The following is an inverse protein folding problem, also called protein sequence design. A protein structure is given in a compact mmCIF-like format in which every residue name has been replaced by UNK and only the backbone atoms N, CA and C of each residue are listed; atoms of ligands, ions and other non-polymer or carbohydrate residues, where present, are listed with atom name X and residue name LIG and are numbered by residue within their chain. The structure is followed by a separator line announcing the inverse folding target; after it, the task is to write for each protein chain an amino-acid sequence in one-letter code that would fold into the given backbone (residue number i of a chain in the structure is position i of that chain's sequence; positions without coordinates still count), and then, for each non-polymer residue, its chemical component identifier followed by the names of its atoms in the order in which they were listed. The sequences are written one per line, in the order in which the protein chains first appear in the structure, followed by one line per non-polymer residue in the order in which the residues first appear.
data_IF_324403549377
#
_entry.id   IF_324403549377
#
_cell.length_a   1.000
_cell.length_b   1.000
_cell.length_c   1.000
_cell.angle_alpha   90.00
_cell.angle_beta   90.00
_cell.angle_gamma   90.00
#
_symmetry.space_group_name_H-M   'P 1'
#
loop_
_entity.id
_entity.type
_entity.pdbx_description
1 polymer ?
#
# COMPACT_ATOMS: atom_id res chain seq x y z
N UNK A 1 -7.98 31.92 2.82
CA UNK A 1 -6.92 32.91 2.51
C UNK A 1 -6.06 31.79 1.95
N UNK A 2 -5.93 32.03 0.41
CA UNK A 2 -4.77 31.19 0.12
C UNK A 2 -3.37 31.40 0.85
N UNK A 3 -2.70 30.52 1.39
CA UNK A 3 -1.69 30.86 1.87
C UNK A 3 -0.78 30.92 0.62
N UNK A 4 0.25 31.48 0.98
CA UNK A 4 1.61 32.21 0.04
C UNK A 4 2.49 31.88 0.91
N UNK A 5 3.73 31.66 0.57
CA UNK A 5 4.90 31.49 0.83
C UNK A 5 5.38 32.53 1.81
N UNK A 6 5.59 32.78 3.17
CA UNK A 6 6.21 34.26 3.62
C UNK A 6 7.96 34.26 2.65
N UNK A 7 7.43 35.96 1.88
CA UNK A 7 8.72 36.64 1.20
C UNK A 7 10.42 35.91 1.77
N UNK A 8 10.38 35.93 2.93
CA UNK A 8 11.96 35.79 3.47
C UNK A 8 12.38 34.32 2.66
N UNK A 9 11.24 33.46 2.76
CA UNK A 9 11.64 32.10 2.90
C UNK A 9 11.80 31.82 1.14
N UNK A 10 11.29 32.65 0.50
CA UNK A 10 11.07 32.36 -1.09
C UNK A 10 12.68 32.08 -1.51
N UNK A 11 13.50 32.90 -0.79
CA UNK A 11 14.85 32.44 -1.81
C UNK A 11 15.79 31.27 -1.52
N UNK A 12 15.23 30.71 -0.61
CA UNK A 12 15.81 29.61 0.28
C UNK A 12 14.56 28.21 -0.37
N UNK A 13 13.64 28.26 -0.21
CA UNK A 13 12.45 27.94 -1.27
C UNK A 13 12.93 27.67 -2.56
N UNK A 14 13.32 28.46 -3.47
CA UNK A 14 13.43 28.35 -4.83
C UNK A 14 15.00 27.13 -5.11
N UNK A 15 16.15 27.00 -3.91
CA UNK A 15 16.92 26.02 -4.27
C UNK A 15 16.38 24.34 -3.98
N UNK A 16 15.35 24.54 -3.18
CA UNK A 16 14.88 22.77 -2.84
C UNK A 16 13.27 22.70 -3.34
N UNK A 17 12.54 23.50 -4.47
CA UNK A 17 11.33 23.85 -4.84
C UNK A 17 11.30 21.98 -5.15
N UNK A 18 12.23 21.37 -5.93
CA UNK A 18 11.86 20.19 -6.52
C UNK A 18 12.23 19.14 -5.13
N UNK A 19 12.66 19.20 -4.11
CA UNK A 19 12.39 18.42 -2.99
C UNK A 19 11.49 18.58 -2.07
N UNK A 20 10.79 19.96 -2.08
CA UNK A 20 10.00 20.58 -1.36
C UNK A 20 8.86 21.13 -2.30
N UNK A 21 8.03 20.98 -3.28
CA UNK A 21 7.44 21.53 -4.11
C UNK A 21 6.24 22.64 -3.10
N UNK A 22 5.86 23.55 -3.59
CA UNK A 22 5.40 24.61 -2.63
C UNK A 22 4.01 24.57 -3.56
N UNK A 23 2.18 24.06 -3.33
CA UNK A 23 1.35 23.72 -3.49
C UNK A 23 0.66 25.64 -3.97
N UNK A 24 0.12 24.83 -4.73
CA UNK A 24 -0.56 26.71 -5.11
C UNK A 24 -1.53 26.77 -4.41
N UNK A 25 -1.94 28.43 -4.19
CA UNK A 25 -2.67 29.12 -3.24
C UNK A 25 -4.05 28.87 -3.76
N UNK A 26 -4.62 27.95 -3.76
CA UNK A 26 -5.96 28.00 -4.28
C UNK A 26 -6.98 27.21 -3.08
N UNK A 27 -6.52 27.76 -2.02
CA UNK A 27 -7.31 26.67 -0.72
C UNK A 27 -8.86 27.05 -0.87
N UNK A 28 -9.05 28.34 -1.01
CA UNK A 28 -10.17 28.99 -0.67
C UNK A 28 -11.28 28.60 -2.05
N UNK A 29 -10.74 28.55 -3.24
CA UNK A 29 -11.60 28.03 -4.25
C UNK A 29 -11.71 26.49 -3.88
N UNK A 30 -11.13 25.79 -3.63
CA UNK A 30 -11.28 24.32 -3.05
C UNK A 30 -12.54 24.22 -2.22
N UNK A 31 -12.41 24.71 -1.37
CA UNK A 31 -13.21 25.05 0.39
C UNK A 31 -14.49 26.15 -0.31
N UNK A 32 -14.44 26.57 -1.86
CA UNK A 32 -15.59 26.99 -2.12
C UNK A 32 -16.18 25.56 -2.76
N UNK A 33 -15.61 25.41 -3.54
CA UNK A 33 -16.10 23.92 -4.20
C UNK A 33 -16.31 22.81 -3.34
N UNK A 34 -15.92 22.95 -2.05
CA UNK A 34 -16.45 21.52 -1.06
C UNK A 34 -18.19 22.38 -0.80
N UNK A 35 -18.12 23.72 -0.15
CA UNK A 35 -19.73 24.20 -0.44
C UNK A 35 -20.75 23.77 -1.34
N UNK A 36 -20.08 24.04 -2.63
CA UNK A 36 -20.83 23.67 -3.61
C UNK A 36 -21.52 22.41 -4.20
N UNK A 37 -20.72 21.30 -2.91
CA UNK A 37 -20.81 19.65 -3.49
C UNK A 37 -21.74 19.92 -2.19
N UNK A 38 -21.71 20.17 -1.08
CA UNK A 38 -22.26 19.83 -0.11
C UNK A 38 -24.10 20.68 -0.31
N UNK A 39 -24.13 21.70 -1.17
CA UNK A 39 -25.39 22.53 -1.05
C UNK A 39 -26.21 21.75 -2.38
N UNK A 40 -25.19 20.51 -3.24
CA UNK A 40 -25.47 19.74 -4.29
C UNK A 40 -26.16 18.95 -3.69
N UNK A 41 -25.91 18.22 -2.79
CA UNK A 41 -26.16 16.89 -1.77
C UNK A 41 -27.48 17.14 -0.93
N UNK A 42 -27.38 18.05 -0.37
CA UNK A 42 -28.72 18.67 0.26
C UNK A 42 -29.67 19.32 -0.98
N UNK A 43 -29.67 19.72 -2.31
CA UNK A 43 -30.79 19.67 -3.27
C UNK A 43 -31.34 18.69 -3.48
N UNK A 44 -29.89 17.68 -3.84
CA UNK A 44 -30.86 16.32 -4.37
C UNK A 44 -31.25 15.54 -3.18
N UNK A 45 -30.68 15.75 -2.07
CA UNK A 45 -31.87 14.57 -0.91
C UNK A 45 -33.61 15.90 -0.74
N UNK A 46 -33.38 16.72 -0.70
CA UNK A 46 -34.81 17.32 -0.42
C UNK A 46 -35.76 17.30 -1.90
N UNK A 47 -35.05 17.10 -3.31
CA UNK A 47 -35.84 16.97 -4.53
C UNK A 47 -35.85 15.60 -4.27
N UNK A 48 -35.46 14.48 -3.58
CA UNK A 48 -36.37 13.26 -3.84
C UNK A 48 -36.77 12.72 -3.00
N UNK A 49 -37.33 13.74 -1.43
CA UNK A 49 -37.96 13.78 -0.59
C UNK A 49 -39.55 14.51 -1.34
N UNK A 50 -39.41 15.26 -1.98
CA UNK A 50 -40.31 15.80 -2.55
C UNK A 50 -40.66 14.51 -3.53
N UNK A 51 -40.13 14.17 -4.19
CA UNK A 51 -40.53 13.22 -5.23
C UNK A 51 -41.07 11.78 -4.25
N UNK A 52 -40.51 11.78 -3.31
CA UNK A 52 -41.50 10.51 -2.21
C UNK A 52 -42.90 11.28 -2.20
N UNK A 53 -43.28 12.26 -1.53
CA UNK A 53 -44.34 13.49 -1.11
C UNK A 53 -45.23 12.72 -2.42
N UNK A 54 -44.75 13.37 -3.58
CA UNK A 54 -45.25 13.23 -4.75
C UNK A 54 -46.14 11.64 -5.14
N UNK A 55 -45.17 10.79 -5.16
CA UNK A 55 -45.49 9.70 -5.13
C UNK A 55 -46.22 8.96 -3.85
N UNK A 56 -46.26 9.27 -2.55
CA UNK A 56 -47.49 9.05 -1.79
C UNK A 56 -48.62 9.26 -2.30
N UNK A 57 -48.65 10.39 -2.82
CA UNK A 57 -49.90 11.15 -3.28
C UNK A 57 -50.59 10.42 -4.77
N UNK A 58 -49.74 10.01 -5.68
CA UNK A 58 -50.62 8.84 -6.74
C UNK A 58 -50.56 7.68 -6.55
N UNK A 59 -50.06 7.23 -5.29
CA UNK A 59 -50.04 5.86 -5.10
C UNK A 59 -51.86 5.50 -4.13
N UNK A 60 -51.58 6.75 -3.19
CA UNK A 60 -52.91 6.94 -2.28
C UNK A 60 -54.13 6.79 -2.69
N UNK A 61 -53.66 7.89 -4.27
CA UNK A 61 -55.72 8.28 -4.63
C UNK A 61 -55.95 7.69 -5.78
N UNK A 62 -54.96 6.69 -6.25
CA UNK A 62 -54.83 5.48 -7.47
C UNK A 62 -55.07 4.01 -7.03
N UNK A 63 -55.97 3.25 -7.43
CA UNK A 63 -55.96 2.04 -7.84
C UNK A 63 -55.19 1.21 -8.71
N UNK A 64 -55.23 0.07 -8.91
CA UNK A 64 -54.88 -1.26 -10.34
C UNK A 64 -53.98 -1.55 -10.40
N UNK A 65 -53.68 -2.21 -11.64
CA UNK A 65 -52.66 -2.64 -12.28
C UNK A 65 -50.96 -1.57 -12.24
N UNK A 66 -52.00 -0.56 -12.97
CA UNK A 66 -50.64 0.59 -13.56
C UNK A 66 -50.17 1.48 -12.18
N UNK A 67 -50.76 0.92 -11.31
CA UNK A 67 -50.47 1.82 -9.62
C UNK A 67 -49.27 0.83 -9.30
N UNK A 68 -49.40 -0.58 -9.07
CA UNK A 68 -48.92 -1.16 -8.98
C UNK A 68 -47.00 -1.78 -9.22
N UNK A 69 -47.19 -1.44 -11.09
CA UNK A 69 -46.34 -1.62 -11.83
C UNK A 69 -45.45 -0.52 -11.46
N UNK A 70 -46.41 1.08 -11.46
CA UNK A 70 -45.46 2.42 -11.22
C UNK A 70 -44.84 2.10 -10.12
N UNK A 71 -45.30 1.55 -8.68
CA UNK A 71 -44.88 1.53 -7.55
C UNK A 71 -43.30 0.55 -7.30
N UNK A 72 -43.61 -0.73 -8.07
CA UNK A 72 -42.43 -1.83 -8.33
C UNK A 72 -41.53 -1.18 -8.88
N UNK A 73 -41.98 0.02 -9.73
CA UNK A 73 -40.32 0.88 -11.03
C UNK A 73 -39.93 1.81 -9.56
N UNK A 74 -41.02 2.32 -8.88
CA UNK A 74 -40.13 3.48 -8.10
C UNK A 74 -39.53 3.13 -6.95
N UNK A 75 -39.75 1.63 -6.46
CA UNK A 75 -39.39 0.77 -5.15
C UNK A 75 -37.79 0.32 -5.95
N UNK A 76 -37.66 -0.10 -7.22
CA UNK A 76 -36.64 -0.90 -7.63
C UNK A 76 -35.31 0.21 -7.66
N UNK A 77 -34.25 -0.82 -7.35
CA UNK A 77 -33.06 -0.10 -7.43
C UNK A 77 -32.14 1.02 -8.39
N UNK A 78 -33.14 0.87 -9.53
CA UNK A 78 -33.21 1.97 -10.92
C UNK A 78 -33.66 2.95 -10.85
N UNK A 79 -34.27 3.18 -9.87
CA UNK A 79 -35.70 4.22 -9.81
C UNK A 79 -34.88 5.50 -9.51
N UNK A 80 -35.30 6.87 -9.93
CA UNK A 80 -34.87 8.46 -9.39
C UNK A 80 -34.41 8.54 -8.30
N UNK A 81 -35.76 8.01 -7.56
CA UNK A 81 -35.50 8.00 -6.04
C UNK A 81 -34.18 7.68 -5.55
N UNK A 82 -33.67 6.31 -6.16
CA UNK A 82 -32.46 6.03 -5.37
C UNK A 82 -31.41 6.56 -6.17
N UNK A 83 -31.40 6.53 -7.39
CA UNK A 83 -30.15 7.51 -8.13
C UNK A 83 -30.55 8.95 -7.67
N UNK A 84 -30.91 9.68 -7.06
CA UNK A 84 -30.93 11.03 -5.91
C UNK A 84 -30.27 11.06 -5.08
N UNK A 85 -30.53 9.91 -4.61
CA UNK A 85 -29.69 9.17 -2.94
C UNK A 85 -28.79 9.04 -3.25
N UNK A 86 -28.62 7.95 -4.65
CA UNK A 86 -26.80 7.62 -4.75
C UNK A 86 -26.02 9.27 -5.03
N UNK A 87 -26.61 10.01 -5.78
CA UNK A 87 -26.18 11.22 -6.13
C UNK A 87 -25.76 12.01 -5.46
N UNK A 88 -26.54 12.34 -4.17
CA UNK A 88 -26.63 13.23 -3.00
C UNK A 88 -25.20 12.59 -2.37
N UNK A 89 -25.06 11.02 -2.05
CA UNK A 89 -23.98 10.52 -1.06
C UNK A 89 -22.68 10.70 -2.03
N UNK A 90 -22.68 10.95 -3.79
CA UNK A 90 -22.04 11.04 -4.25
C UNK A 90 -21.38 12.54 -3.83
N UNK A 91 -22.11 13.14 -3.89
CA UNK A 91 -21.71 14.62 -3.51
C UNK A 91 -21.33 15.02 -2.46
N UNK A 92 -21.59 14.72 -1.50
CA UNK A 92 -21.06 14.27 0.33
C UNK A 92 -19.93 14.22 -0.12
N UNK A 93 -19.44 12.93 -0.64
CA UNK A 93 -18.51 12.17 -0.78
C UNK A 93 -16.85 13.20 -1.74
N UNK A 94 -17.51 13.97 -3.09
CA UNK A 94 -16.94 14.75 -3.23
C UNK A 94 -16.45 16.12 -2.89
N UNK A 95 -17.56 16.18 -1.49
CA UNK A 95 -16.72 17.36 -0.30
C UNK A 95 -15.95 17.34 0.03
N UNK A 96 -16.02 15.94 1.15
CA UNK A 96 -15.13 15.21 1.91
C UNK A 96 -13.93 14.98 1.32
N UNK A 97 -13.70 14.52 -0.21
CA UNK A 97 -12.39 14.23 -0.59
C UNK A 97 -11.92 15.94 -0.79
N UNK A 98 -12.35 16.83 -1.61
CA UNK A 98 -11.90 17.63 -2.07
C UNK A 98 -11.30 18.76 -0.17
N UNK A 99 -12.10 18.60 0.38
CA UNK A 99 -11.60 19.32 1.69
C UNK A 99 -10.61 18.61 1.93
N UNK A 100 -10.15 17.77 2.65
CA UNK A 100 -9.47 16.54 2.81
C UNK A 100 -8.00 17.26 2.20
N UNK A 101 -7.57 17.11 0.56
CA UNK A 101 -7.03 17.71 -0.18
C UNK A 101 -6.77 19.34 0.16
N UNK A 102 -7.54 20.17 0.71
CA UNK A 102 -7.13 21.22 1.23
C UNK A 102 -6.59 21.15 2.81
N UNK A 103 -6.88 19.90 3.60
CA UNK A 103 -6.12 19.62 4.65
C UNK A 103 -5.09 20.00 4.66
N UNK A 104 -4.50 18.48 3.93
CA UNK A 104 -3.13 18.60 3.43
C UNK A 104 -2.72 19.22 2.73
N UNK A 105 -2.90 19.99 1.66
CA UNK A 105 -2.00 21.27 1.19
C UNK A 105 -1.41 22.07 2.53
N UNK A 106 -2.65 22.20 3.19
CA UNK A 106 -2.22 23.11 4.64
C UNK A 106 -1.37 23.00 5.45
N UNK A 107 -1.21 21.62 5.88
CA UNK A 107 -0.63 20.95 6.52
C UNK A 107 1.26 20.81 5.65
N UNK A 108 0.97 20.22 4.46
CA UNK A 108 2.46 20.55 4.29
C UNK A 108 3.24 21.56 4.08
N UNK A 109 2.15 23.17 3.49
CA UNK A 109 2.42 24.05 3.91
C UNK A 109 3.34 24.24 4.97
N UNK A 110 2.57 24.60 5.80
CA UNK A 110 3.11 24.68 7.27
C UNK A 110 4.50 24.10 7.70
N UNK A 111 4.45 22.73 7.37
CA UNK A 111 5.48 21.79 7.32
C UNK A 111 6.90 22.54 6.17
N UNK A 112 5.90 22.89 5.35
CA UNK A 112 7.61 23.42 4.33
C UNK A 112 7.91 24.45 5.19
N UNK A 113 7.63 25.33 5.84
CA UNK A 113 7.42 26.53 6.57
C UNK A 113 8.35 26.27 7.67
N UNK A 114 7.91 25.44 8.51
CA UNK A 114 8.88 25.07 9.34
C UNK A 114 10.09 24.43 9.18
N UNK A 115 10.30 23.49 8.13
CA UNK A 115 11.42 23.02 7.92
C UNK A 115 12.45 24.31 7.22
N UNK A 116 12.09 25.17 6.59
CA UNK A 116 12.61 25.98 5.54
C UNK A 116 13.43 27.48 7.04
N UNK A 117 11.97 26.98 8.04
CA UNK A 117 12.85 28.22 9.30
C UNK A 117 13.95 27.52 9.77
N UNK A 118 13.73 26.04 10.21
CA UNK A 118 14.76 25.34 10.82
C UNK A 118 16.17 25.54 10.23
N UNK A 119 15.83 25.68 8.18
CA UNK A 119 16.90 25.76 7.67
C UNK A 119 17.77 26.80 7.71
N UNK A 120 17.08 28.11 7.62
CA UNK A 120 17.45 29.22 7.98
C UNK A 120 17.85 29.40 9.31
N UNK A 121 17.78 29.33 9.97
CA UNK A 121 18.25 29.40 11.63
C UNK A 121 19.45 28.45 11.65
N UNK A 122 19.65 27.49 11.26
CA UNK A 122 20.70 26.33 11.08
C UNK A 122 21.60 27.41 10.15
N UNK A 123 21.24 27.98 8.95
CA UNK A 123 22.13 28.76 8.76
C UNK A 123 22.45 30.26 8.72
N UNK A 124 22.31 30.90 9.80
CA UNK A 124 22.57 31.89 10.46
C UNK A 124 23.44 31.33 11.42
N UNK A 125 23.53 30.42 12.26
CA UNK A 125 24.21 29.99 13.15
C UNK A 125 25.29 29.33 12.28
N UNK A 126 25.41 28.87 11.60
CA UNK A 126 26.44 28.52 10.88
C UNK A 126 27.06 29.22 10.21
N UNK A 127 27.25 30.85 9.76
CA UNK A 127 27.59 31.94 9.62
C UNK A 127 28.08 33.09 10.80
N UNK A 128 27.13 32.70 11.77
CA UNK A 128 27.76 33.46 13.30
C UNK A 128 29.29 32.20 13.80
N UNK A 129 29.14 31.76 13.62
CA UNK A 129 30.33 30.52 14.22
C UNK A 129 31.30 30.02 13.50
N UNK A 130 31.66 29.98 12.18
CA UNK A 130 32.79 29.70 11.20
C UNK A 130 33.43 30.98 10.87
N UNK A 131 34.94 30.83 10.70
CA UNK A 131 35.92 31.88 9.84
C UNK A 131 35.67 31.23 8.52
N UNK A 132 35.73 32.65 7.79
CA UNK A 132 35.27 32.65 6.34
C UNK A 132 36.24 31.91 5.31
N UNK A 133 35.60 30.88 5.02
CA UNK A 133 35.91 29.32 3.81
C UNK A 133 35.18 29.19 3.47
N UNK A 134 34.96 29.37 1.93
CA UNK A 134 33.92 28.85 0.93
C UNK A 134 33.76 27.34 1.14
N UNK A 135 34.93 26.13 1.44
CA UNK A 135 34.61 24.92 1.62
C UNK A 135 33.85 24.35 2.49
N UNK A 136 33.67 25.01 4.15
CA UNK A 136 33.09 24.27 5.14
C UNK A 136 31.81 24.73 5.23
N UNK A 137 31.72 25.65 4.26
CA UNK A 137 29.57 26.35 3.66
C UNK A 137 29.38 25.34 3.14
N UNK A 138 29.94 25.18 1.89
CA UNK A 138 29.79 23.89 0.59
C UNK A 138 28.88 22.37 1.26
N UNK A 139 30.43 22.09 2.09
CA UNK A 139 30.11 20.80 2.97
C UNK A 139 29.23 20.92 3.66
N UNK A 140 28.63 21.96 4.46
CA UNK A 140 27.41 22.22 5.54
C UNK A 140 26.00 22.18 4.74
N UNK A 141 26.31 23.06 3.50
CA UNK A 141 24.63 23.16 2.91
C UNK A 141 24.65 21.80 2.35
N UNK A 142 25.63 20.94 1.52
CA UNK A 142 25.24 19.17 1.13
C UNK A 142 24.59 18.63 2.35
N UNK A 143 25.01 18.86 3.89
CA UNK A 143 24.46 18.36 4.91
C UNK A 143 23.77 18.19 5.22
N UNK A 144 23.06 19.75 5.25
CA UNK A 144 21.92 19.87 5.36
C UNK A 144 21.18 19.63 4.88
N UNK A 145 21.27 19.95 2.86
CA UNK A 145 20.20 18.97 2.03
C UNK A 145 19.99 17.79 2.17
N UNK A 146 21.05 16.84 2.60
CA UNK A 146 20.70 15.17 2.84
C UNK A 146 19.60 15.45 4.37
N UNK A 147 20.34 16.15 5.51
CA UNK A 147 19.02 16.03 6.25
C UNK A 147 17.71 16.32 6.25
N UNK A 148 17.44 17.61 5.35
CA UNK A 148 16.51 17.74 4.72
C UNK A 148 15.32 16.52 4.14
N UNK A 149 16.00 16.03 2.73
CA UNK A 149 15.61 15.15 2.34
C UNK A 149 15.21 13.86 3.19
N UNK A 150 16.24 13.82 3.94
CA UNK A 150 15.80 12.57 4.66
C UNK A 150 14.93 12.81 5.85
N UNK A 151 14.62 13.80 6.28
CA UNK A 151 13.23 14.31 6.83
C UNK A 151 11.91 14.09 6.36
N UNK A 152 12.02 15.18 5.01
CA UNK A 152 11.02 15.24 4.29
C UNK A 152 10.31 13.65 3.85
N UNK A 153 11.36 12.66 3.65
CA UNK A 153 10.76 10.97 3.11
C UNK A 153 10.12 10.36 4.42
N UNK A 154 10.83 10.78 5.23
CA UNK A 154 10.25 10.07 6.71
C UNK A 154 9.00 11.26 7.15
N UNK A 155 8.31 12.07 7.17
CA UNK A 155 7.50 12.82 6.90
C UNK A 155 6.26 12.23 6.07
N UNK A 156 6.84 11.95 4.76
CA UNK A 156 6.09 12.19 3.40
C UNK A 156 5.50 10.38 3.37
N UNK A 157 6.50 9.75 3.88
CA UNK A 157 5.53 8.15 4.68
C UNK A 157 4.95 8.70 6.19
N UNK A 158 5.16 9.06 7.18
CA UNK A 158 4.48 9.21 8.01
C UNK A 158 3.12 10.26 7.80
N UNK A 159 2.89 11.15 7.03
CA UNK A 159 1.47 11.40 6.75
C UNK A 159 1.31 11.05 5.27
N UNK A 160 1.94 9.77 4.51
CA UNK A 160 0.68 8.79 3.82
C UNK A 160 0.48 8.02 4.76
N UNK A 161 0.56 7.77 5.77
CA UNK A 161 -0.37 6.54 6.74
C UNK A 161 -1.59 7.36 7.40
N UNK A 162 -1.40 8.42 7.92
CA UNK A 162 -2.35 8.67 8.14
C UNK A 162 -3.48 9.06 7.42
N UNK A 163 -2.96 9.66 6.02
CA UNK A 163 -3.94 9.92 4.98
C UNK A 163 -4.61 8.97 4.99
N UNK A 164 -3.61 7.72 4.03
CA UNK A 164 -4.53 6.55 3.36
C UNK A 164 -5.33 6.05 4.51
N UNK A 165 -4.68 6.26 5.93
CA UNK A 165 -5.90 5.41 6.92
C UNK A 165 -7.33 6.08 6.76
N UNK A 166 -7.00 7.36 6.93
CA UNK A 166 -8.18 8.00 6.83
C UNK A 166 -9.04 7.98 5.94
N UNK A 167 -8.31 8.03 4.69
CA UNK A 167 -9.37 8.66 3.48
C UNK A 167 -9.98 6.61 3.10
N UNK A 168 -8.86 5.67 3.62
CA UNK A 168 -9.66 4.27 3.86
C UNK A 168 -10.67 4.05 4.49
N UNK A 169 -10.29 4.72 5.98
CA UNK A 169 -11.69 4.68 6.50
C UNK A 169 -13.38 5.44 6.12
N UNK A 170 -12.56 6.62 5.46
CA UNK A 170 -13.87 7.14 4.78
C UNK A 170 -14.54 6.50 3.90
N UNK A 171 -13.72 5.33 3.00
CA UNK A 171 -13.65 5.14 1.46
C UNK A 171 -14.48 3.99 2.15
N UNK A 172 -14.18 2.77 3.10
CA UNK A 172 -15.00 1.83 3.79
C UNK A 172 -16.49 2.13 4.02
N UNK A 173 -16.52 3.54 4.97
CA UNK A 173 -17.91 3.67 4.88
C UNK A 173 -18.93 4.41 3.91
N UNK A 174 -18.17 4.42 2.77
CA UNK A 174 -18.73 4.85 1.30
C UNK A 174 -18.85 3.69 0.76
N UNK A 175 -18.00 2.67 0.80
CA UNK A 175 -18.30 0.99 0.20
C UNK A 175 -19.72 1.05 1.11
N UNK A 176 -19.39 0.41 2.19
CA UNK A 176 -20.96 0.10 2.83
C UNK A 176 -22.39 0.49 2.73
N UNK A 177 -22.08 1.73 2.24
CA UNK A 177 -23.29 2.87 1.81
C UNK A 177 -23.73 2.17 0.71
N UNK A 178 -23.14 1.22 -0.51
CA UNK A 178 -23.58 0.87 -1.57
C UNK A 178 -23.91 2.11 -3.03
N UNK A 179 -23.35 3.05 -3.05
CA UNK A 179 -23.53 3.89 -3.99
C UNK A 179 -22.62 4.88 -4.25
N UNK A 180 -21.29 4.37 -4.78
CA UNK A 180 -20.30 4.72 -6.04
C UNK A 180 -19.76 4.12 -7.08
N UNK A 181 -20.36 4.92 -8.58
CA UNK A 181 -19.55 4.45 -9.30
C UNK A 181 -18.03 4.86 -9.93
N UNK A 182 -16.86 4.03 -10.16
CA UNK A 182 -15.52 3.87 -9.82
C UNK A 182 -15.05 5.35 -10.67
N UNK A 183 -16.08 5.84 -11.26
CA UNK A 183 -15.46 6.89 -11.84
C UNK A 183 -15.08 8.30 -11.36
N UNK A 184 -15.74 8.54 -9.76
CA UNK A 184 -15.51 9.23 -9.51
C UNK A 184 -14.99 9.52 -7.98
N UNK A 185 -14.28 8.42 -7.92
CA UNK A 185 -12.55 7.81 -6.88
C UNK A 185 -11.64 8.68 -8.22
N UNK A 186 -11.67 8.97 -9.29
CA UNK A 186 -10.57 9.01 -9.90
C UNK A 186 -9.94 10.31 -10.32
N UNK A 187 -11.08 11.53 -10.00
CA UNK A 187 -10.92 12.59 -10.00
C UNK A 187 -10.46 13.48 -9.00
N UNK A 188 -10.43 13.19 -7.65
CA UNK A 188 -9.91 13.53 -6.04
C UNK A 188 -8.71 13.08 -6.13
N UNK A 189 -8.67 11.66 -6.80
CA UNK A 189 -7.18 11.61 -6.85
C UNK A 189 -6.28 11.85 -8.03
N UNK A 190 -6.77 12.32 -9.20
CA UNK A 190 -6.16 12.53 -10.56
C UNK A 190 -5.31 14.01 -10.29
N UNK A 191 -5.71 14.56 -9.41
CA UNK A 191 -4.49 16.11 -9.22
C UNK A 191 -3.67 15.68 -8.36
N UNK A 192 -3.96 15.19 -7.11
CA UNK A 192 -3.52 15.11 -6.13
C UNK A 192 -2.07 13.92 -6.77
N UNK A 193 -2.78 12.70 -7.67
CA UNK A 193 -1.53 11.86 -8.01
C UNK A 193 -1.12 12.60 -9.25
N UNK A 194 -1.02 13.39 -9.92
CA UNK A 194 -0.08 14.18 -10.28
C UNK A 194 1.15 14.83 -10.10
N UNK A 195 1.29 14.65 -8.68
CA UNK A 195 2.18 15.44 -8.02
C UNK A 195 3.04 14.22 -6.71
N UNK A 196 2.67 12.98 -6.71
CA UNK A 196 2.77 12.12 -5.89
C UNK A 196 2.80 10.77 -7.01
N UNK A 197 3.95 10.58 -7.25
CA UNK A 197 4.54 9.96 -8.29
C UNK A 197 4.37 8.26 -7.78
N UNK A 198 4.71 8.23 -6.42
CA UNK A 198 4.65 7.17 -5.98
C UNK A 198 3.36 5.74 -5.66
N UNK A 199 2.72 6.84 -5.81
CA UNK A 199 0.95 6.29 -6.02
C UNK A 199 0.47 5.80 -7.17
N UNK A 200 1.40 6.02 -8.55
CA UNK A 200 1.02 5.39 -9.54
C UNK A 200 0.76 3.94 -9.62
N UNK A 201 0.15 3.37 -10.03
CA UNK A 201 0.22 2.05 -10.54
C UNK A 201 0.12 1.74 -12.15
N UNK A 202 0.82 1.29 -12.92
CA UNK A 202 0.88 0.11 -13.72
C UNK A 202 -0.24 -0.48 -14.23
N UNK A 203 -1.66 0.04 -14.35
CA UNK A 203 -2.81 -0.54 -14.56
C UNK A 203 -2.75 -1.89 -15.85
N UNK A 204 -1.76 -1.78 -16.90
CA UNK A 204 -1.82 -1.91 -17.57
C UNK A 204 -1.24 -3.80 -17.03
N UNK A 205 0.32 -3.81 -16.00
CA UNK A 205 0.95 -4.71 -15.51
C UNK A 205 0.03 -5.39 -14.61
N UNK A 206 -0.69 -4.60 -13.77
CA UNK A 206 -1.74 -4.66 -12.88
C UNK A 206 -2.93 -5.77 -13.48
N UNK A 207 -3.44 -5.66 -14.23
CA UNK A 207 -4.26 -6.18 -15.40
C UNK A 207 -3.66 -7.93 -15.57
N UNK A 208 -2.25 -7.88 -16.11
CA UNK A 208 -1.66 -9.25 -16.44
C UNK A 208 -1.73 -9.93 -15.70
N UNK A 209 -0.83 -9.13 -14.25
CA UNK A 209 -0.86 -10.17 -13.27
C UNK A 209 -1.99 -10.63 -12.09
N UNK A 210 -2.90 -10.07 -12.34
CA UNK A 210 -4.34 -10.46 -11.83
C UNK A 210 -4.58 -11.42 -12.76
N UNK A 211 -4.61 -11.65 -14.05
CA UNK A 211 -5.12 -12.28 -14.78
C UNK A 211 -4.68 -13.94 -14.46
N UNK A 212 -2.85 -13.75 -14.24
CA UNK A 212 -2.15 -14.79 -14.38
C UNK A 212 -2.83 -15.33 -12.81
N UNK A 213 -2.74 -14.60 -11.43
CA UNK A 213 -3.46 -15.23 -10.23
C UNK A 213 -4.35 -15.77 -10.01
N UNK A 214 -5.35 -15.03 -11.16
CA UNK A 214 -7.29 -16.03 -11.62
C UNK A 214 -6.87 -17.13 -11.95
N UNK A 215 -5.40 -18.07 -12.46
CA UNK A 215 -5.38 -18.84 -13.09
C UNK A 215 -5.47 -20.05 -12.05
N UNK A 216 -5.25 -19.67 -10.76
CA UNK A 216 -4.60 -21.04 -9.83
C UNK A 216 -5.84 -20.52 -8.87
N UNK A 217 -6.26 -21.44 -7.79
CA UNK A 217 -6.72 -21.50 -6.82
C UNK A 217 -6.30 -20.71 -5.69
N UNK A 218 -5.04 -20.67 -5.59
CA UNK A 218 -3.80 -20.01 -4.58
C UNK A 218 -4.09 -18.49 -4.84
N UNK A 219 -3.91 -18.02 -6.41
CA UNK A 219 -3.44 -16.74 -6.48
C UNK A 219 -5.16 -16.21 -6.55
N UNK A 220 -6.33 -16.94 -6.71
CA UNK A 220 -7.36 -16.22 -6.77
C UNK A 220 -7.77 -16.33 -5.38
N UNK A 221 -7.40 -17.08 -3.86
CA UNK A 221 -7.01 -16.93 -2.62
C UNK A 221 -6.61 -15.63 -1.85
N UNK A 222 -5.23 -15.53 -3.00
CA UNK A 222 -4.39 -14.56 -2.21
C UNK A 222 -5.15 -12.70 -2.72
N UNK A 223 -5.63 -12.84 -3.66
CA UNK A 223 -6.12 -11.61 -4.51
C UNK A 223 -7.84 -11.53 -3.26
N UNK A 224 -8.42 -12.41 -3.31
CA UNK A 224 -9.52 -12.18 -2.12
C UNK A 224 -9.33 -11.73 -0.95
N UNK A 225 -8.13 -12.76 -0.46
CA UNK A 225 -7.26 -12.11 1.01
C UNK A 225 -6.91 -10.86 1.02
N UNK A 226 -6.37 -10.11 0.26
CA UNK A 226 -5.68 -8.98 0.15
C UNK A 226 -6.51 -7.66 -0.06
N UNK A 227 -7.61 -8.02 -0.78
CA UNK A 227 -9.03 -7.50 -0.91
C UNK A 227 -10.13 -7.05 0.66
N UNK A 228 -9.78 -8.62 1.16
CA UNK A 228 -10.48 -8.76 2.98
C UNK A 228 -9.93 -8.08 3.64
N UNK A 229 -8.51 -7.92 3.56
CA UNK A 229 -7.90 -7.64 4.42
C UNK A 229 -7.26 -5.92 3.97
N UNK A 230 -7.79 -5.03 2.47
CA UNK A 230 -7.68 -4.19 2.54
C UNK A 230 -6.13 -3.70 2.24
N UNK A 231 -5.04 -4.53 1.69
CA UNK A 231 -3.57 -4.86 1.04
C UNK A 231 -3.85 -4.07 -0.41
N UNK A 232 -3.77 -2.72 -0.50
CA UNK A 232 -3.16 -1.83 -1.95
C UNK A 232 -2.09 -2.38 -2.26
N UNK A 233 -2.64 -2.57 -3.99
CA UNK A 233 -1.32 -3.18 -4.30
C UNK A 233 -0.39 -2.20 -5.61
N UNK A 234 0.83 -2.17 -5.40
CA UNK A 234 0.80 -1.07 -5.91
C UNK A 234 2.26 -1.40 -7.83
N UNK A 235 1.69 -1.34 -8.68
CA UNK A 235 2.23 -1.93 -9.60
C UNK A 235 3.56 -0.54 -10.10
N UNK A 236 4.86 -0.19 -9.76
CA UNK A 236 5.54 1.03 -9.77
C UNK A 236 6.15 0.95 -11.57
N UNK A 237 6.02 1.71 -12.30
CA UNK A 237 6.72 1.49 -13.62
C UNK A 237 8.22 1.94 -13.28
N UNK A 238 8.72 1.09 -14.95
CA UNK A 238 10.26 0.75 -14.68
C UNK A 238 10.88 2.28 -14.54
N UNK A 239 12.20 2.20 -13.43
CA UNK A 239 13.19 2.81 -13.58
C UNK A 239 12.33 4.18 -12.26
N UNK A 240 11.53 3.65 -11.47
CA UNK A 240 11.22 4.06 -10.30
C UNK A 240 11.09 3.12 -8.68
N UNK A 241 12.60 3.12 -8.56
CA UNK A 241 12.57 2.12 -7.70
C UNK A 241 14.45 1.45 -7.29
N UNK A 242 14.41 0.47 -6.57
CA UNK A 242 15.90 -0.09 -6.24
C UNK A 242 15.31 -1.11 -7.34
N UNK A 243 16.38 -1.45 -8.52
CA UNK A 243 16.86 -2.72 -9.58
C UNK A 243 16.96 -3.93 -8.59
N UNK A 244 17.19 -3.61 -7.37
CA UNK A 244 17.37 -5.23 -7.04
C UNK A 244 16.22 -5.44 -6.13
N UNK A 245 15.60 -4.85 -5.85
CA UNK A 245 13.91 -5.37 -5.08
C UNK A 245 13.07 -6.00 -6.18
N UNK A 246 12.63 -6.73 -6.50
CA UNK A 246 11.25 -7.06 -7.10
C UNK A 246 9.83 -6.58 -6.57
N UNK A 247 9.45 -7.10 -5.36
CA UNK A 247 8.51 -6.09 -4.03
C UNK A 247 9.15 -6.21 -3.08
N UNK A 248 7.91 -5.11 -2.80
CA UNK A 248 8.08 -4.83 -1.12
C UNK A 248 6.72 -4.76 -0.75
N UNK A 249 6.48 -5.07 0.56
CA UNK A 249 5.25 -4.86 1.58
C UNK A 249 5.66 -4.13 2.51
N UNK A 250 5.14 -3.02 2.42
CA UNK A 250 4.86 -1.93 3.86
C UNK A 250 3.81 -2.35 4.76
N UNK A 251 4.57 -2.38 5.82
CA UNK A 251 3.36 -2.92 6.87
C UNK A 251 2.80 -1.58 7.57
N UNK A 252 3.42 -0.21 7.85
CA UNK A 252 3.25 0.58 8.23
C UNK A 252 1.98 1.49 6.98
N UNK A 253 1.59 1.15 5.77
CA UNK A 253 0.51 1.46 4.90
C UNK A 253 -0.55 -0.20 4.41
N UNK A 254 0.32 -0.85 5.13
CA UNK A 254 -0.60 -2.19 4.59
C UNK A 254 -0.81 -1.93 2.67
N UNK A 255 0.29 -2.00 2.14
CA UNK A 255 0.99 -1.42 0.92
C UNK A 255 1.85 -2.53 0.17
N UNK A 256 1.35 -3.45 -0.93
CA UNK A 256 2.59 -4.05 -1.31
C UNK A 256 2.49 -3.00 -2.65
N UNK A 257 4.21 -2.74 -3.29
CA UNK A 257 4.66 -2.38 -3.93
C UNK A 257 5.47 -3.44 -4.86
N UNK A 258 5.23 -3.53 -6.62
CA UNK A 258 6.03 -4.05 -7.25
C UNK A 258 6.43 -3.62 -8.23
N UNK A 259 8.08 -3.45 -8.35
CA UNK A 259 8.96 -3.25 -9.16
C UNK A 259 9.39 -3.70 -10.72
N UNK A 260 8.61 -2.85 -11.46
CA UNK A 260 8.42 -3.44 -12.82
C UNK A 260 9.76 -3.04 -13.87
N UNK A 261 10.67 -4.37 -14.10
CA UNK A 261 11.62 -3.98 -14.98
C UNK A 261 11.65 -4.68 -15.90
N UNK A 262 12.67 -4.42 -17.04
CA UNK A 262 12.55 -5.01 -18.58
C UNK A 262 13.11 -5.96 -18.44
N UNK A 263 11.75 -6.94 -19.06
CA UNK A 263 11.70 -8.13 -19.06
C UNK A 263 11.31 -9.15 -18.00
N UNK A 264 10.43 -8.50 -17.09
CA UNK A 264 9.78 -9.01 -16.02
C UNK A 264 8.36 -9.40 -16.82
N UNK A 265 8.06 -10.80 -16.58
CA UNK A 265 6.91 -11.20 -17.03
C UNK A 265 5.71 -11.84 -16.19
N UNK A 266 4.35 -11.49 -16.08
CA UNK A 266 3.44 -11.29 -15.37
C UNK A 266 3.34 -12.60 -14.40
N UNK A 267 3.85 -14.00 -14.83
CA UNK A 267 4.08 -15.37 -13.94
C UNK A 267 5.17 -14.60 -12.97
N UNK A 268 6.28 -13.82 -13.09
CA UNK A 268 7.13 -13.77 -11.98
C UNK A 268 6.61 -12.38 -11.01
N UNK A 269 6.02 -11.59 -11.70
CA UNK A 269 5.20 -10.50 -10.90
C UNK A 269 4.26 -11.13 -10.04
N UNK A 270 3.38 -12.28 -10.70
CA UNK A 270 2.64 -12.80 -9.65
C UNK A 270 3.04 -13.49 -8.28
N UNK A 271 3.98 -14.35 -8.66
CA UNK A 271 4.99 -14.85 -7.92
C UNK A 271 5.82 -13.89 -7.10
N UNK A 272 6.41 -12.93 -7.43
CA UNK A 272 6.76 -11.94 -6.25
C UNK A 272 5.39 -11.75 -5.54
N UNK A 273 4.17 -10.76 -5.96
CA UNK A 273 2.96 -10.72 -4.80
C UNK A 273 2.69 -11.51 -3.88
N UNK A 274 2.41 -13.29 -4.63
CA UNK A 274 2.04 -14.14 -3.66
C UNK A 274 3.35 -13.98 -2.36
N UNK A 275 4.37 -13.85 -2.65
CA UNK A 275 5.84 -13.66 -1.41
C UNK A 275 5.22 -12.23 -1.00
N UNK A 276 4.94 -11.21 -1.64
CA UNK A 276 5.10 -9.89 -1.06
C UNK A 276 3.65 -9.96 0.22
N UNK A 277 2.31 -10.94 -0.51
CA UNK A 277 1.43 -11.05 0.42
C UNK A 277 1.51 -11.94 1.56
N UNK A 278 2.75 -12.97 1.77
CA UNK A 278 3.17 -13.43 2.85
C UNK A 278 3.63 -12.44 3.89
N UNK A 279 4.21 -11.61 3.33
CA UNK A 279 4.73 -10.84 4.81
C UNK A 279 3.58 -9.98 5.11
N UNK A 280 2.41 -9.42 4.23
CA UNK A 280 1.35 -8.87 4.95
C UNK A 280 0.43 -9.75 5.21
N UNK A 281 0.37 -10.82 5.49
CA UNK A 281 -0.42 -11.88 6.70
C UNK A 281 0.36 -12.12 7.52
N UNK A 282 1.92 -11.65 7.84
CA UNK A 282 2.70 -12.15 8.78
C UNK A 282 2.55 -10.15 9.76
N UNK A 283 2.04 -9.40 9.34
CA UNK A 283 1.77 -7.96 9.29
C UNK A 283 1.98 -7.76 10.79
N UNK A 284 3.11 -7.30 11.71
CA UNK A 284 3.77 -7.03 12.80
C UNK A 284 4.34 -8.32 13.60
N UNK A 285 4.39 -9.18 12.43
CA UNK A 285 5.65 -10.29 12.89
C UNK A 285 6.60 -10.37 12.09
N UNK A 286 7.60 -10.91 12.21
CA UNK A 286 8.26 -10.69 13.79
C UNK A 286 8.38 -9.11 14.02
N UNK A 287 8.28 -9.05 15.58
CA UNK A 287 8.03 -7.22 16.05
C UNK A 287 9.66 -7.12 16.51
N UNK A 288 10.04 -6.28 16.31
CA UNK A 288 11.58 -6.12 17.15
C UNK A 288 11.72 -5.01 18.07
N UNK A 289 10.12 -4.74 19.17
CA UNK A 289 9.96 -4.10 19.90
C UNK A 289 9.69 -4.65 20.70
N UNK A 290 9.28 -6.47 20.51
CA UNK A 290 8.63 -7.28 21.37
C UNK A 290 9.88 -8.32 21.59
N UNK A 291 10.44 -8.62 20.29
CA UNK A 291 11.44 -9.60 20.47
C UNK A 291 12.91 -9.24 20.31
N UNK A 292 13.86 -10.22 21.24
CA UNK A 292 15.49 -10.19 21.08
C UNK A 292 15.57 -10.13 19.56
N UNK A 293 17.34 -9.47 19.20
CA UNK A 293 17.75 -9.53 17.85
C UNK A 293 17.37 -10.71 16.86
N UNK A 294 17.81 -11.94 18.13
CA UNK A 294 18.22 -13.22 17.69
C UNK A 294 17.09 -13.78 17.20
N UNK A 295 16.02 -13.59 18.34
CA UNK A 295 14.69 -14.09 17.74
C UNK A 295 13.94 -13.35 16.59
N UNK A 296 13.82 -11.90 16.58
CA UNK A 296 13.63 -11.62 15.09
C UNK A 296 14.17 -11.52 13.77
N UNK A 297 15.46 -11.99 14.24
CA UNK A 297 16.24 -12.53 12.72
C UNK A 297 15.68 -14.07 12.47
N UNK A 298 15.61 -14.57 13.49
CA UNK A 298 15.31 -16.18 13.47
C UNK A 298 13.60 -15.94 12.75
N UNK A 299 12.80 -15.45 13.55
CA UNK A 299 11.61 -15.55 13.09
C UNK A 299 11.21 -14.50 11.18
N UNK A 300 11.88 -13.25 11.19
CA UNK A 300 12.26 -12.84 10.11
C UNK A 300 12.68 -13.93 8.64
N UNK A 301 13.53 -14.72 8.93
CA UNK A 301 14.06 -15.77 8.02
C UNK A 301 13.31 -16.97 7.67
N UNK A 302 12.45 -17.22 9.24
CA UNK A 302 11.10 -18.17 8.46
C UNK A 302 10.46 -17.29 7.93
N UNK A 303 9.89 -16.58 8.03
CA UNK A 303 8.81 -15.51 7.68
C UNK A 303 9.04 -15.47 5.61
N UNK A 304 10.47 -15.36 5.55
CA UNK A 304 11.45 -14.88 4.17
C UNK A 304 10.96 -16.62 3.78
N UNK A 305 11.33 -17.80 4.03
CA UNK A 305 11.13 -18.81 3.81
C UNK A 305 9.71 -19.29 3.25
N UNK A 306 9.51 -19.03 4.32
CA UNK A 306 7.61 -19.28 4.08
C UNK A 306 7.10 -18.69 2.56
N UNK A 307 7.29 -16.90 2.92
CA UNK A 307 7.04 -16.24 1.14
C UNK A 307 7.68 -17.30 0.27
N UNK A 308 8.68 -17.80 0.27
CA UNK A 308 9.43 -18.31 -0.82
C UNK A 308 8.37 -19.51 -1.56
N UNK A 309 8.03 -20.49 -0.32
CA UNK A 309 7.15 -21.67 -0.31
C UNK A 309 6.32 -21.70 -1.08
N UNK A 310 5.33 -20.32 -0.49
CA UNK A 310 3.99 -19.75 -1.14
C UNK A 310 4.16 -19.72 -2.86
N UNK A 311 5.00 -18.71 -2.94
CA UNK A 311 5.97 -18.29 -4.55
C UNK A 311 5.91 -19.43 -5.25
N UNK A 312 6.63 -20.49 -4.48
CA UNK A 312 7.07 -21.87 -5.28
C UNK A 312 5.44 -22.55 -5.47
N UNK A 313 4.57 -22.74 -4.21
CA UNK A 313 3.18 -23.70 -4.63
C UNK A 313 2.57 -22.75 -5.44
N UNK A 314 2.43 -21.58 -5.88
CA UNK A 314 1.79 -21.05 -6.90
C UNK A 314 2.15 -21.22 -8.24
N UNK A 315 3.09 -21.32 -8.46
CA UNK A 315 4.24 -21.61 -9.33
C UNK A 315 3.62 -23.50 -10.12
N UNK A 316 3.86 -23.94 -8.71
CA UNK A 316 3.57 -25.34 -9.44
C UNK A 316 2.49 -25.45 -9.81
N UNK A 317 1.68 -24.80 -8.98
CA UNK A 317 -0.05 -24.48 -9.39
C UNK A 317 -0.35 -23.97 -10.79
N UNK A 318 0.34 -23.34 -11.42
CA UNK A 318 0.52 -22.28 -12.71
C UNK A 318 0.68 -23.14 -13.67
N UNK A 319 2.05 -23.96 -13.90
CA UNK A 319 2.51 -25.23 -14.38
C UNK A 319 0.93 -26.30 -14.55
N UNK A 320 0.84 -26.60 -13.72
CA UNK A 320 -0.02 -27.93 -13.97
C UNK A 320 -1.20 -27.45 -14.40
N UNK A 321 -1.98 -25.74 -14.43
CA UNK A 321 -2.96 -25.60 -15.23
C UNK A 321 -2.31 -25.48 -16.66
N UNK A 322 -1.22 -25.16 -16.94
CA UNK A 322 -0.56 -24.82 -18.41
C UNK A 322 -0.23 -25.70 -19.26
N UNK A 323 -0.12 -27.02 -18.59
CA UNK A 323 0.78 -28.06 -18.89
C UNK A 323 2.63 -27.22 -19.50
N UNK A 324 2.83 -26.43 -18.80
CA UNK A 324 3.91 -25.79 -19.10
C UNK A 324 4.88 -25.79 -18.06
N UNK A 325 6.27 -26.17 -18.36
CA UNK A 325 7.09 -26.18 -17.29
C UNK A 325 7.88 -24.45 -17.35
N UNK A 326 7.59 -23.91 -16.32
CA UNK A 326 8.05 -22.24 -15.80
C UNK A 326 9.53 -22.08 -14.95
N UNK A 327 10.36 -21.46 -15.89
CA UNK A 327 11.76 -21.75 -14.90
C UNK A 327 11.89 -21.08 -13.74
N UNK A 328 11.90 -21.39 -12.26
CA UNK A 328 11.98 -21.02 -10.94
C UNK A 328 13.55 -20.77 -10.49
N UNK A 329 13.72 -19.50 -10.19
CA UNK A 329 15.19 -19.49 -9.64
C UNK A 329 15.29 -19.96 -8.01
N UNK A 330 14.38 -20.77 -7.65
CA UNK A 330 14.73 -21.62 -6.31
C UNK A 330 14.23 -22.75 -6.48
N UNK A 331 14.06 -23.45 -7.55
CA UNK A 331 13.60 -24.64 -7.22
C UNK A 331 14.22 -25.47 -7.37
N UNK A 332 15.53 -26.02 -7.57
CA UNK A 332 16.56 -27.02 -6.86
C UNK A 332 16.62 -27.07 -6.02
N UNK A 333 16.88 -26.19 -4.48
CA UNK A 333 16.74 -26.21 -3.30
C UNK A 333 15.37 -26.75 -2.87
N UNK A 334 14.25 -26.62 -3.16
CA UNK A 334 13.04 -27.06 -3.03
C UNK A 334 12.98 -28.15 -2.67
N UNK A 335 12.93 -28.63 -4.59
CA UNK A 335 12.49 -30.20 -4.64
C UNK A 335 13.83 -31.36 -4.37
N UNK A 336 14.66 -30.78 -4.30
CA UNK A 336 15.86 -31.80 -3.49
C UNK A 336 15.44 -31.98 -2.22
N UNK A 337 14.81 -30.99 -1.80
CA UNK A 337 14.83 -31.55 -0.27
C UNK A 337 13.41 -31.81 0.08
N UNK A 338 12.48 -31.46 -0.85
CA UNK A 338 11.25 -32.22 -0.60
C UNK A 338 11.05 -34.04 -1.17
N UNK A 339 11.94 -34.01 -2.84
CA UNK A 339 12.09 -35.23 -2.67
C UNK A 339 12.92 -36.44 -1.51
N UNK A 340 14.35 -35.91 -1.41
CA UNK A 340 14.96 -35.91 -0.09
C UNK A 340 13.61 -36.33 1.09
N UNK A 341 13.25 -35.78 1.32
CA UNK A 341 12.31 -36.19 3.09
C UNK A 341 11.07 -37.11 2.44
N UNK A 342 10.64 -36.79 1.43
CA UNK A 342 9.76 -38.13 1.28
C UNK A 342 9.99 -39.44 0.63
N UNK A 343 10.99 -39.70 -0.13
CA UNK A 343 11.78 -40.44 -0.21
C UNK A 343 12.24 -41.56 1.24
N UNK A 344 12.94 -40.81 2.14
CA UNK A 344 13.43 -41.09 3.50
C UNK A 344 12.01 -41.56 4.56
N UNK A 345 10.91 -40.54 4.36
CA UNK A 345 10.31 -41.14 5.29
C UNK A 345 9.06 -42.11 4.51
N UNK A 346 9.04 -42.37 2.72
CA UNK A 346 8.79 -43.52 2.60
C UNK A 346 9.91 -45.18 3.26
N UNK A 347 11.04 -44.79 2.81
CA UNK A 347 11.56 -46.16 3.44
C UNK A 347 11.73 -46.32 4.75
N UNK A 348 11.18 -45.32 5.76
CA UNK A 348 11.22 -45.54 7.19
C UNK A 348 9.79 -46.22 7.40
N UNK A 349 8.68 -45.86 6.71
CA UNK A 349 7.58 -46.48 7.11
C UNK A 349 7.28 -47.98 6.37
N UNK A 350 8.33 -48.33 5.37
CA UNK A 350 8.17 -49.35 5.03
C UNK A 350 9.22 -50.24 5.70
N UNK A 351 10.07 -49.90 6.26
CA UNK A 351 11.19 -50.80 7.10
C UNK A 351 9.84 -50.76 8.65
N UNK A 352 8.92 -50.03 9.04
CA UNK A 352 8.01 -50.07 10.19
C UNK A 352 6.84 -51.41 9.81
N UNK A 353 7.05 -51.61 8.50
CA UNK A 353 5.52 -52.17 8.16
C UNK A 353 4.80 -51.62 8.27
N UNK A 354 4.78 -50.24 7.73
CA UNK A 354 3.49 -49.68 8.18
C UNK A 354 2.44 -49.58 6.12
N UNK A 355 1.12 -49.13 6.16
CA UNK A 355 1.13 -48.58 5.02
C UNK A 355 1.55 -47.46 4.05
N UNK A 356 1.43 -47.58 2.87
CA UNK A 356 2.60 -46.65 1.75
C UNK A 356 1.78 -45.01 2.51
N UNK A 357 2.35 -43.94 2.27
CA UNK A 357 2.36 -42.79 2.77
C UNK A 357 1.01 -42.03 1.17
N UNK A 358 -0.15 -41.28 1.95
CA UNK A 358 -1.06 -40.58 1.31
C UNK A 358 -0.15 -39.83 0.64
N UNK A 359 -0.88 -39.16 -0.48
CA UNK A 359 -0.71 -38.10 -1.31
C UNK A 359 -0.65 -36.78 -0.65
N UNK A 360 -1.23 -36.43 0.62
CA UNK A 360 -1.67 -35.44 1.88
C UNK A 360 -0.07 -35.55 2.82
N UNK A 361 0.08 -36.81 2.85
CA UNK A 361 1.39 -37.21 4.22
C UNK A 361 2.32 -36.71 3.17
N UNK A 362 2.56 -37.27 1.74
CA UNK A 362 4.04 -36.70 1.04
C UNK A 362 3.83 -35.53 1.18
N UNK A 363 2.57 -34.77 0.76
CA UNK A 363 2.75 -33.12 0.69
C UNK A 363 3.16 -32.52 1.79
N UNK A 364 2.54 -32.96 3.12
CA UNK A 364 3.10 -32.61 4.21
C UNK A 364 4.35 -32.90 4.61
N UNK A 365 4.77 -33.65 4.08
CA UNK A 365 6.59 -33.65 4.92
C UNK A 365 7.23 -33.65 3.97
N UNK A 366 7.23 -33.25 2.34
CA UNK A 366 8.04 -32.17 1.59
C UNK A 366 8.33 -31.05 1.88
N UNK A 367 6.93 -30.86 2.16
CA UNK A 367 6.93 -28.98 2.37
C UNK A 367 7.40 -28.47 3.02
N UNK A 368 7.42 -28.96 4.39
CA UNK A 368 7.71 -29.10 5.64
C UNK A 368 9.41 -28.93 5.50
N UNK A 369 9.71 -29.69 4.82
CA UNK A 369 11.24 -30.28 4.98
C UNK A 369 11.54 -28.93 3.58
N UNK A 370 11.35 -28.51 2.57
CA UNK A 370 11.35 -28.07 2.21
C UNK A 370 11.66 -26.12 2.43
N UNK A 371 10.58 -26.64 3.48
CA UNK A 371 10.92 -25.16 4.31
C UNK A 371 11.75 -24.61 5.05
N UNK A 372 12.30 -25.86 5.53
CA UNK A 372 13.36 -26.22 6.50
C UNK A 372 14.76 -26.13 5.63
N UNK A 373 14.66 -26.95 4.68
CA UNK A 373 16.18 -26.18 3.73
C UNK A 373 15.92 -25.06 3.33
N UNK A 374 14.94 -24.36 2.89
CA UNK A 374 15.18 -22.74 2.16
C UNK A 374 15.45 -22.03 3.82
N UNK A 375 14.88 -22.18 4.87
CA UNK A 375 15.52 -21.81 5.84
C UNK A 375 16.70 -21.84 6.01
N UNK A 376 17.40 -22.82 6.16
CA UNK A 376 18.71 -23.01 6.19
C UNK A 376 20.10 -22.58 4.84
N UNK A 377 19.45 -22.21 4.17
CA UNK A 377 19.46 -21.78 3.23
C UNK A 377 19.69 -20.00 3.39
N UNK A 378 18.59 -19.59 3.57
CA UNK A 378 18.65 -18.02 4.12
C UNK A 378 19.49 -17.66 5.39
N UNK A 379 19.36 -18.92 6.22
CA UNK A 379 20.08 -19.03 7.58
C UNK A 379 21.43 -18.77 7.48
N UNK A 380 22.19 -19.37 6.13
CA UNK A 380 24.38 -19.60 6.17
C UNK A 380 24.90 -18.81 5.75
N UNK A 381 25.46 -17.65 6.38
CA UNK A 381 25.84 -16.72 5.97
C UNK A 381 27.52 -17.41 5.42
N UNK A 382 27.90 -18.08 5.38
CA UNK A 382 28.84 -19.28 4.83
C UNK A 382 28.40 -19.59 3.72
N UNK A 383 27.05 -20.11 2.99
CA UNK A 383 26.81 -20.08 2.03
C UNK A 383 26.29 -18.49 1.29
N UNK A 384 26.60 -17.62 1.93
CA UNK A 384 26.89 -16.07 0.67
C UNK A 384 25.22 -15.99 1.42
N UNK A 385 24.83 -16.25 2.42
CA UNK A 385 23.11 -15.53 2.41
C UNK A 385 23.20 -13.87 3.55
N UNK A 386 23.07 -12.70 2.61
CA UNK A 386 22.76 -11.51 3.24
C UNK A 386 21.71 -11.15 4.07
N UNK A 387 20.69 -12.55 4.84
CA UNK A 387 19.31 -12.07 4.77
C UNK A 387 19.46 -12.17 6.69
N UNK A 388 20.82 -12.92 7.17
CA UNK A 388 20.74 -12.66 8.84
C UNK A 388 21.51 -10.98 9.42
N UNK A 389 22.51 -10.70 8.30
CA UNK A 389 22.87 -9.65 8.33
C UNK A 389 21.90 -8.07 8.41
N UNK A 390 21.13 -8.36 6.69
CA UNK A 390 19.98 -7.59 6.62
C UNK A 390 18.92 -7.68 7.61
N UNK A 391 18.39 -8.47 8.25
CA UNK A 391 17.22 -8.04 9.51
C UNK A 391 17.86 -7.61 10.93
N UNK A 392 18.89 -8.03 11.04
CA UNK A 392 20.22 -7.72 12.32
C UNK A 392 19.89 -6.17 11.82
N UNK A 393 20.61 -5.68 11.23
CA UNK A 393 20.39 -4.10 10.96
C UNK A 393 19.16 -3.54 10.67
N UNK A 394 18.21 -3.92 10.17
CA UNK A 394 17.06 -3.37 10.36
C UNK A 394 16.30 -3.73 11.79
N UNK A 395 16.45 -4.49 12.66
CA UNK A 395 16.02 -4.88 13.98
C UNK A 395 16.19 -3.53 14.64
N UNK A 396 18.16 -2.71 14.42
CA UNK A 396 18.80 -2.09 14.81
C UNK A 396 18.20 -0.98 14.81
N UNK A 397 17.82 -0.50 13.35
CA UNK A 397 16.94 0.96 13.10
C UNK A 397 15.86 0.96 13.47
N UNK A 398 15.08 0.38 13.63
CA UNK A 398 13.72 -0.25 13.92
C UNK A 398 13.35 0.66 15.02
N UNK A 399 14.69 -0.33 16.44
CA UNK A 399 14.54 -0.02 17.71
C UNK A 399 14.86 1.06 18.12
N UNK A 400 16.49 1.55 17.17
CA UNK A 400 16.60 3.12 17.28
C UNK A 400 15.70 4.39 17.16
N UNK A 401 14.98 4.20 15.71
CA UNK A 401 13.90 4.92 15.54
C UNK A 401 12.28 5.39 16.90
N UNK A 402 12.10 3.92 17.28
CA UNK A 402 11.49 3.85 18.57
C UNK A 402 12.15 5.07 19.81
N UNK A 403 13.71 4.56 20.26
CA UNK A 403 14.07 5.27 21.20
C UNK A 403 14.34 6.33 20.90
N UNK A 404 14.76 7.23 19.92
CA UNK A 404 14.47 8.75 19.45
C UNK A 404 13.36 9.13 19.30
N UNK A 405 11.93 8.54 19.22
CA UNK A 405 10.74 9.26 19.61
C UNK A 405 10.78 9.30 21.05
N UNK A 406 10.97 8.39 21.79
CA UNK A 406 10.77 8.56 23.37
C UNK A 406 12.01 9.79 24.15
N UNK A 407 13.13 9.59 23.72
CA UNK A 407 13.89 10.86 24.16
C UNK A 407 13.39 12.21 23.95
N UNK A 408 13.02 12.23 22.75
CA UNK A 408 12.20 13.68 22.24
C UNK A 408 11.09 13.81 22.53
N UNK A 409 10.48 13.11 23.39
CA UNK A 409 8.97 13.29 24.19
C UNK A 409 9.26 13.66 25.83
N UNK A 410 10.76 13.40 26.26
CA UNK A 410 11.25 12.83 27.67
C UNK A 410 12.12 14.83 27.95
N UNK A 411 12.42 15.13 26.65
CA UNK A 411 13.66 16.37 26.62
C UNK A 411 12.55 17.18 26.26
#
# INVERSE_FOLDING_TARGET
MGWELPAQLRPIHEQFKDDAPWPDADEDDRLLRVRGWLDLADELRSTAAELDAGHDGVVRANAGGDVEAFKEKWESAESVRHRLGDGAKAADLAAVGTLMTVVFRVIWKALVVYLLTVLLVALVRAIAVTPAGGFWLTLRWYVTRRLFRSMLTEIRGNIGVVLAQTLREAMELLLISGAVPLGLIGLATWDAGRRTSWMRTDDDARREVERVLNETPRGRAALAWAREHNVTILYQPPGEGDDNVLGVYHDEYNVVEIYLRDGDTPEGLANTLIHELNHAQHRRTPDPTEMSRDAYVEAAIREEAQGNLQAYRFSEELERVRGQDLDHQSEATYDDAYSRAVRDARARREEAGGPPLTAAEERRIGERAAAEALYDELSNPEGGSVYPKSYSEDWDDKRTAVQRVWQHIID
#
